data_IF_966393976066
#
_entry.id   IF_966393976066
#
_cell.length_a   1.000
_cell.length_b   1.000
_cell.length_c   1.000
_cell.angle_alpha   90.00
_cell.angle_beta   90.00
_cell.angle_gamma   90.00
#
_symmetry.space_group_name_H-M   'P 1'
#
loop_
_entity.id
_entity.type
_entity.pdbx_description
1 polymer ?
#
# COMPACT_ATOMS: atom_id res chain seq x y z
N UNK A 1 -0.84 3.87 22.41
CA UNK A 1 -0.50 2.97 20.88
C UNK A 1 0.43 4.04 20.13
N UNK A 2 1.83 3.66 20.04
CA UNK A 2 2.41 4.28 19.80
C UNK A 2 2.14 5.04 17.98
N UNK A 3 2.16 5.96 17.29
CA UNK A 3 2.06 6.90 16.27
C UNK A 3 1.91 5.98 15.33
N UNK A 4 1.32 5.68 14.13
CA UNK A 4 1.36 5.36 12.70
C UNK A 4 1.87 5.74 11.85
N UNK A 5 3.26 5.14 11.52
CA UNK A 5 3.94 5.79 10.38
C UNK A 5 3.23 5.53 9.20
N UNK A 6 3.34 6.73 8.36
CA UNK A 6 2.55 6.71 7.16
C UNK A 6 3.80 7.07 6.01
N UNK A 7 4.22 6.72 4.86
CA UNK A 7 4.77 7.05 3.94
C UNK A 7 4.22 8.23 2.91
N UNK A 8 2.58 7.75 2.61
CA UNK A 8 1.68 8.78 1.98
C UNK A 8 0.63 8.41 2.54
N UNK A 9 -0.74 9.71 2.41
CA UNK A 9 -2.33 9.64 2.14
C UNK A 9 -2.35 7.99 1.03
N UNK A 10 -3.12 7.01 1.76
CA UNK A 10 -3.67 6.33 0.54
C UNK A 10 -5.17 5.57 0.63
N UNK A 11 -5.88 5.67 -0.52
CA UNK A 11 -7.31 5.22 -0.17
C UNK A 11 -7.34 4.00 0.59
N UNK A 12 -8.29 3.85 1.04
CA UNK A 12 -8.35 2.29 1.96
C UNK A 12 -7.83 2.53 3.38
N UNK A 13 -6.32 2.79 3.38
CA UNK A 13 -5.29 2.86 3.90
C UNK A 13 -5.21 3.26 5.42
N UNK A 14 -6.80 3.46 6.17
CA UNK A 14 -6.82 4.27 7.51
C UNK A 14 -6.07 3.90 8.57
N UNK A 15 -5.39 4.79 9.26
CA UNK A 15 -4.81 4.61 10.30
C UNK A 15 -5.28 3.73 11.31
N UNK A 16 -6.71 4.06 11.51
CA UNK A 16 -7.49 3.23 12.46
C UNK A 16 -7.38 1.15 12.23
N UNK A 17 -7.83 1.31 10.84
CA UNK A 17 -7.85 -0.04 10.47
C UNK A 17 -6.52 -0.76 10.60
N UNK A 18 -5.37 -0.16 9.92
CA UNK A 18 -3.81 -0.27 10.04
C UNK A 18 -3.51 -0.59 11.63
N UNK A 19 -3.95 -0.14 12.45
CA UNK A 19 -3.78 -0.33 13.99
C UNK A 19 -4.33 -1.76 14.70
N UNK A 20 -5.36 -1.65 13.97
CA UNK A 20 -6.38 -3.41 13.96
C UNK A 20 -5.54 -4.13 13.58
N UNK A 21 -5.55 -4.17 12.22
CA UNK A 21 -4.61 -5.42 11.74
C UNK A 21 -3.16 -5.48 12.46
N UNK A 22 -1.99 -4.47 12.67
CA UNK A 22 -1.34 -4.77 13.77
C UNK A 22 -1.25 -5.57 15.28
N UNK A 23 -2.36 -5.53 15.69
CA UNK A 23 -2.48 -6.20 16.93
C UNK A 23 -2.40 -7.75 16.43
N UNK A 24 -3.06 -7.87 15.42
CA UNK A 24 -3.24 -9.44 15.12
C UNK A 24 -2.03 -9.62 14.14
N UNK A 25 -1.33 -8.91 13.73
CA UNK A 25 0.49 -9.18 13.37
C UNK A 25 1.33 -9.61 14.71
N UNK A 26 0.57 -8.74 15.33
CA UNK A 26 1.74 -8.95 16.96
C UNK A 26 1.11 -9.94 17.23
N UNK A 27 -0.32 -10.69 17.76
CA UNK A 27 -0.50 -11.84 18.31
C UNK A 27 0.06 -13.17 17.53
N UNK A 28 0.00 -13.15 16.04
CA UNK A 28 0.78 -13.81 15.41
C UNK A 28 2.09 -14.06 15.60
N UNK A 29 2.60 -13.10 15.53
CA UNK A 29 3.91 -13.17 15.68
C UNK A 29 4.56 -13.80 17.21
N UNK A 30 3.56 -13.27 18.10
CA UNK A 30 4.21 -14.09 19.73
C UNK A 30 3.80 -15.50 19.96
N UNK A 31 2.85 -15.88 19.06
CA UNK A 31 2.14 -16.95 19.39
C UNK A 31 2.73 -18.35 18.06
N UNK A 32 3.38 -17.99 17.10
CA UNK A 32 4.31 -18.77 15.85
C UNK A 32 5.82 -18.37 15.37
N UNK A 33 6.18 -19.40 15.18
CA UNK A 33 7.42 -19.18 14.76
C UNK A 33 7.59 -18.78 13.62
N UNK A 34 7.03 -17.32 13.13
CA UNK A 34 7.30 -16.67 12.01
C UNK A 34 8.02 -16.09 11.84
N UNK A 35 9.06 -16.07 10.72
CA UNK A 35 10.39 -15.56 10.00
C UNK A 35 10.12 -14.63 9.16
N UNK A 36 9.17 -14.68 8.31
CA UNK A 36 8.68 -13.65 7.28
C UNK A 36 7.33 -13.50 6.87
N UNK A 37 7.18 -12.37 6.73
CA UNK A 37 5.99 -11.23 6.76
C UNK A 37 5.83 -10.14 4.91
N UNK A 38 4.70 -10.43 4.95
CA UNK A 38 4.40 -9.78 3.34
C UNK A 38 2.82 -9.09 3.47
N UNK A 39 3.13 -7.88 2.64
CA UNK A 39 2.07 -7.52 2.24
C UNK A 39 1.36 -7.72 0.59
N UNK A 40 0.46 -8.51 0.02
CA UNK A 40 0.36 -8.66 -1.46
C UNK A 40 -0.16 -7.91 -2.03
N UNK A 41 -1.05 -6.44 -1.14
CA UNK A 41 -1.87 -5.73 -1.93
C UNK A 41 -0.88 -4.29 -1.20
N UNK A 42 0.33 -4.14 -1.25
CA UNK A 42 0.64 -3.38 -0.35
C UNK A 42 -0.01 -1.78 -0.49
N UNK A 43 -0.22 -1.61 -1.60
CA UNK A 43 -0.81 0.13 -1.41
C UNK A 43 0.44 0.99 -0.34
N UNK A 44 -0.12 1.60 0.36
CA UNK A 44 0.38 2.69 1.00
C UNK A 44 1.45 2.36 2.04
N UNK A 45 1.22 1.26 2.25
CA UNK A 45 2.50 0.21 3.01
C UNK A 45 2.54 0.42 4.76
N UNK A 46 1.27 0.81 4.84
CA UNK A 46 1.17 1.45 6.39
C UNK A 46 1.22 0.31 7.50
N UNK A 47 0.66 -1.23 7.01
CA UNK A 47 1.12 -1.91 7.78
C UNK A 47 2.04 -2.68 8.06
N UNK A 48 3.04 -3.05 6.82
CA UNK A 48 4.56 -3.56 6.85
C UNK A 48 5.38 -2.45 7.50
N UNK A 49 5.20 -0.91 7.25
CA UNK A 49 6.40 0.16 7.94
C UNK A 49 6.15 0.14 9.21
N UNK A 50 4.94 -0.42 9.82
CA UNK A 50 4.63 -0.89 11.43
C UNK A 50 4.93 -2.22 11.92
N UNK A 51 4.95 -3.00 11.24
CA UNK A 51 5.07 -3.87 11.72
C UNK A 51 6.02 -4.85 12.90
N UNK A 52 6.19 -5.54 13.09
CA UNK A 52 7.40 -6.20 14.34
C UNK A 52 8.62 -6.65 13.34
N UNK A 53 9.83 -6.58 14.10
CA UNK A 53 10.68 -7.28 12.95
C UNK A 53 10.76 -8.52 12.82
N UNK A 54 10.59 -8.92 11.52
CA UNK A 54 10.99 -10.65 10.66
C UNK A 54 11.96 -10.47 10.12
N UNK A 55 12.42 -11.41 10.33
CA UNK A 55 13.91 -12.30 9.66
C UNK A 55 14.01 -11.65 7.86
N UNK A 56 12.82 -11.91 7.36
CA UNK A 56 12.17 -11.20 5.87
C UNK A 56 11.27 -10.57 5.68
N UNK A 57 10.72 -9.80 4.95
CA UNK A 57 9.83 -8.49 4.66
C UNK A 57 9.53 -9.05 2.98
N UNK A 58 8.55 -9.02 2.85
CA UNK A 58 8.40 -8.58 1.04
C UNK A 58 6.70 -7.83 1.17
N UNK A 59 6.86 -6.61 -0.24
CA UNK A 59 6.29 -5.84 -0.18
C UNK A 59 6.02 -6.02 -1.95
N UNK A 60 4.50 -6.22 -2.17
CA UNK A 60 4.18 -6.14 -3.47
C UNK A 60 2.79 -5.80 -4.09
N UNK A 61 3.32 -4.99 -4.80
CA UNK A 61 2.18 -4.05 -5.68
C UNK A 61 2.13 -4.26 -6.78
N UNK A 62 0.77 -3.75 -7.33
CA UNK A 62 0.68 -4.02 -8.79
C UNK A 62 0.74 -3.10 -9.43
N UNK A 63 0.61 -1.33 -8.74
CA UNK A 63 1.18 -0.02 -9.23
C UNK A 63 2.93 -0.03 -9.61
N UNK A 64 3.26 -0.10 -10.20
CA UNK A 64 4.85 0.25 -10.40
C UNK A 64 4.91 1.40 -9.98
N UNK A 65 4.23 2.66 -10.01
CA UNK A 65 4.91 3.92 -9.31
C UNK A 65 4.88 3.50 -7.67
N UNK A 66 3.94 2.69 -6.87
CA UNK A 66 4.31 2.86 -5.93
C UNK A 66 5.38 1.22 -5.40
N UNK A 67 5.44 0.53 -5.91
CA UNK A 67 6.25 -0.13 -5.92
C UNK A 67 8.42 0.19 -6.08
N UNK A 68 8.00 1.62 -7.07
CA UNK A 68 9.30 2.08 -6.95
C UNK A 68 9.64 3.34 -6.21
N UNK A 69 7.93 4.03 -5.61
CA UNK A 69 8.63 4.82 -4.06
C UNK A 69 9.07 3.84 -3.35
N UNK A 70 8.50 2.74 -3.00
CA UNK A 70 9.34 2.14 -1.78
C UNK A 70 10.13 1.73 -1.86
N UNK A 71 10.62 1.34 -3.20
CA UNK A 71 12.46 1.15 -3.07
C UNK A 71 13.32 2.15 -2.87
N UNK A 72 12.71 3.09 -3.25
CA UNK A 72 13.76 4.71 -3.41
C UNK A 72 13.65 5.19 -2.04
N UNK A 73 12.74 5.13 -1.57
CA UNK A 73 12.57 5.35 -0.14
C UNK A 73 13.48 4.35 0.95
N UNK A 74 13.31 2.79 0.62
CA UNK A 74 13.81 2.03 1.74
C UNK A 74 15.73 2.46 1.58
N UNK A 75 16.46 2.79 0.30
CA UNK A 75 17.56 3.48 0.36
C UNK A 75 18.29 4.54 0.55
N UNK A 76 18.79 4.80 1.59
CA UNK A 76 19.05 6.25 2.01
C UNK A 76 19.41 6.95 1.16
N UNK A 77 20.28 6.92 0.33
CA UNK A 77 20.93 8.11 -0.60
C UNK A 77 20.30 8.20 -1.63
N UNK A 78 19.01 7.13 -2.01
CA UNK A 78 17.92 7.43 -3.39
C UNK A 78 16.82 8.80 -2.85
N UNK A 79 16.59 7.89 -1.11
CA UNK A 79 15.50 8.60 -0.48
C UNK A 79 15.88 10.21 -0.18
N UNK A 80 17.07 10.48 0.20
CA UNK A 80 18.05 11.86 0.25
C UNK A 80 17.46 12.58 -1.13
N UNK A 81 18.36 12.07 -2.18
CA UNK A 81 18.02 12.63 -3.61
C UNK A 81 16.09 12.67 -3.84
N UNK A 82 15.46 11.52 -3.42
CA UNK A 82 13.95 11.94 -4.05
C UNK A 82 13.76 13.74 -3.17
N UNK A 83 13.94 13.48 -1.60
CA UNK A 83 13.55 14.27 -0.93
C UNK A 83 14.05 15.84 -1.39
N UNK A 84 15.58 15.69 -1.80
CA UNK A 84 15.96 16.84 -2.19
C UNK A 84 15.06 17.81 -3.87
N UNK A 85 14.61 16.57 -4.67
CA UNK A 85 13.72 16.70 -6.11
C UNK A 85 12.62 17.43 -5.76
N UNK A 86 11.75 16.70 -4.38
CA UNK A 86 10.53 17.52 -3.70
C UNK A 86 10.64 18.85 -3.40
N UNK A 87 11.49 18.93 -2.48
CA UNK A 87 11.74 19.89 -2.18
C UNK A 87 11.83 21.33 -3.26
N UNK A 88 12.06 20.92 -4.32
CA UNK A 88 12.52 21.88 -5.52
C UNK A 88 11.30 21.95 -6.31
N UNK A 89 9.92 20.86 -6.15
CA UNK A 89 9.37 21.34 -7.17
C UNK A 89 7.76 22.00 -5.94
N UNK A 90 7.27 22.86 -6.90
CA UNK A 90 6.05 23.45 -6.36
C UNK A 90 4.83 22.49 -5.74
N UNK A 91 4.11 23.20 -4.90
CA UNK A 91 2.83 22.30 -4.73
C UNK A 91 1.91 22.95 -5.52
N UNK A 92 1.81 22.58 -6.93
CA UNK A 92 0.94 23.34 -7.90
C UNK A 92 0.18 22.02 -8.65
N UNK A 93 -0.93 22.35 -9.27
CA UNK A 93 -2.24 22.06 -9.87
C UNK A 93 -1.16 21.09 -11.25
N UNK A 94 -1.06 22.02 -11.98
CA UNK A 94 -0.06 21.54 -13.57
C UNK A 94 1.10 20.57 -12.93
N UNK A 95 2.25 20.47 -11.88
CA UNK A 95 2.96 19.74 -11.30
C UNK A 95 2.68 18.46 -11.11
N UNK A 96 1.38 18.72 -10.48
CA UNK A 96 0.55 17.08 -9.74
C UNK A 96 0.20 16.70 -11.21
N UNK A 97 -0.16 17.17 -12.42
CA UNK A 97 -0.98 16.51 -13.13
C UNK A 97 -0.24 16.13 -13.64
N UNK A 98 1.08 16.81 -14.30
CA UNK A 98 2.38 16.01 -14.88
C UNK A 98 2.51 14.80 -14.42
N UNK A 99 2.86 14.54 -12.92
CA UNK A 99 3.95 13.80 -12.29
C UNK A 99 2.98 12.62 -12.38
N UNK A 100 1.48 12.76 -11.79
CA UNK A 100 0.16 11.80 -12.23
C UNK A 100 0.12 11.01 -13.15
N UNK A 101 0.86 11.89 -14.28
CA UNK A 101 0.47 10.86 -15.96
C UNK A 101 1.83 10.18 -16.44
N UNK A 102 2.63 10.91 -15.71
CA UNK A 102 4.48 10.13 -16.03
C UNK A 102 5.03 9.46 -14.84
N UNK A 103 4.02 9.08 -13.97
CA UNK A 103 4.95 8.51 -12.60
C UNK A 103 4.99 6.94 -13.01
N UNK A 104 4.84 6.56 -14.02
CA UNK A 104 4.89 4.91 -14.61
C UNK A 104 5.57 5.16 -15.84
N UNK A 105 6.41 6.15 -16.60
CA UNK A 105 6.73 6.24 -17.66
C UNK A 105 8.23 5.14 -17.54
N UNK A 106 8.29 4.21 -18.62
CA UNK A 106 9.09 3.49 -18.21
C UNK A 106 10.91 3.86 -18.63
N UNK A 107 10.65 4.87 -19.39
CA UNK A 107 11.93 5.78 -19.61
C UNK A 107 12.36 6.37 -18.67
N UNK A 108 11.62 6.66 -17.30
CA UNK A 108 11.60 8.17 -16.47
C UNK A 108 12.95 6.99 -15.36
N UNK A 109 13.78 8.10 -14.93
CA UNK A 109 14.34 7.45 -13.59
C UNK A 109 13.67 6.93 -12.44
N UNK A 110 14.39 5.97 -11.89
CA UNK A 110 13.47 5.61 -10.65
C UNK A 110 13.23 6.71 -9.64
N UNK A 111 14.00 7.44 -9.37
CA UNK A 111 13.99 8.87 -8.39
C UNK A 111 12.96 9.46 -8.77
N UNK A 112 13.36 9.93 -9.33
CA UNK A 112 11.87 10.82 -10.35
C UNK A 112 10.51 10.06 -10.36
N UNK A 113 10.51 8.64 -10.60
CA UNK A 113 9.48 7.95 -11.29
C UNK A 113 9.12 8.01 -9.49
N UNK A 114 9.23 8.03 -8.00
CA UNK A 114 9.02 7.62 -6.74
C UNK A 114 8.53 9.18 -6.52
N UNK A 115 9.56 10.23 -7.29
CA UNK A 115 8.95 11.61 -6.66
C UNK A 115 7.54 11.84 -7.18
N UNK A 116 7.39 11.80 -8.74
CA UNK A 116 6.02 11.99 -8.88
C UNK A 116 4.68 10.98 -8.63
N UNK A 117 5.41 9.57 -8.36
CA UNK A 117 4.41 9.01 -6.91
C UNK A 117 3.93 9.73 -5.77
N UNK A 118 4.91 9.96 -4.96
CA UNK A 118 4.85 10.76 -4.15
C UNK A 118 3.99 11.94 -3.97
N UNK A 119 3.85 12.78 -4.98
CA UNK A 119 3.16 14.25 -5.12
C UNK A 119 1.74 13.60 -5.81
N UNK A 120 1.78 12.84 -6.59
CA UNK A 120 0.06 11.96 -7.11
C UNK A 120 -0.71 11.47 -5.69
N UNK A 121 0.41 11.24 -5.00
CA UNK A 121 -0.48 10.43 -3.84
C UNK A 121 -0.70 11.64 -2.56
N UNK A 122 0.43 12.83 -2.05
CA UNK A 122 0.13 13.82 -1.31
C UNK A 122 -0.58 15.07 -1.57
N UNK A 123 -0.48 15.46 -3.09
CA UNK A 123 -1.02 16.34 -3.19
C UNK A 123 -2.44 15.86 -3.77
N UNK A 124 -3.24 14.57 -3.85
CA UNK A 124 -4.75 14.27 -4.27
C UNK A 124 -5.26 14.49 -2.98
N UNK A 125 -6.60 14.41 -3.26
CA UNK A 125 -7.61 14.22 -2.29
C UNK A 125 -7.96 13.04 -2.12
N UNK A 126 -7.80 12.63 -0.79
CA UNK A 126 -7.68 11.65 -0.15
C UNK A 126 -7.21 10.43 -0.63
N UNK A 127 -5.75 10.80 -1.09
CA UNK A 127 -4.27 9.73 -1.57
C UNK A 127 -5.31 8.86 -2.68
N UNK A 128 -6.30 9.42 -3.35
CA UNK A 128 -6.56 8.75 -5.04
C UNK A 128 -5.70 8.92 -5.84
N UNK A 129 -4.80 9.88 -5.57
CA UNK A 129 -3.73 9.78 -6.84
C UNK A 129 -4.54 10.25 -8.09
N UNK A 130 -5.53 10.52 -8.45
CA UNK A 130 -6.65 10.85 -9.49
C UNK A 130 -6.49 12.75 -9.66
N UNK A 131 -7.05 13.48 -8.52
CA UNK A 131 -7.60 14.43 -8.60
C UNK A 131 -6.82 15.18 -7.70
N UNK A 132 -5.96 16.71 -8.07
CA UNK A 132 -5.87 17.77 -7.12
C UNK A 132 -6.26 18.35 -6.35
N UNK A 133 -5.38 18.39 -4.68
CA UNK A 133 -6.16 18.77 -3.37
C UNK A 133 -6.46 19.95 -3.73
N UNK A 134 -7.59 20.92 -3.58
CA UNK A 134 -7.33 22.11 -3.79
C UNK A 134 -8.81 22.65 -2.39
N UNK A 135 -8.44 24.16 -2.16
CA UNK A 135 -9.26 24.58 -1.23
C UNK A 135 -9.92 25.86 -1.63
N UNK A 136 -11.04 25.82 -1.40
CA UNK A 136 -11.46 27.66 -1.51
C UNK A 136 -11.27 28.12 -1.00
N UNK A 137 -10.80 28.26 0.72
CA UNK A 137 -10.37 29.38 1.34
C UNK A 137 -8.93 29.28 1.04
N UNK A 138 -8.43 30.55 0.74
CA UNK A 138 -6.36 30.19 0.70
C UNK A 138 -5.54 30.10 2.42
N UNK A 139 -6.45 30.41 3.20
CA UNK A 139 -5.49 30.10 4.57
C UNK A 139 -5.32 28.41 4.68
N UNK A 140 -6.34 27.48 4.30
CA UNK A 140 -6.50 26.35 4.10
C UNK A 140 -5.46 25.60 3.20
N UNK A 141 -5.65 26.38 2.03
CA UNK A 141 -4.69 26.32 1.14
C UNK A 141 -3.37 26.32 1.41
N UNK A 142 -2.99 27.18 1.70
CA UNK A 142 -1.85 27.20 2.35
C UNK A 142 -1.14 26.70 3.66
N UNK A 143 -2.06 26.72 4.25
CA UNK A 143 -1.80 25.40 5.87
C UNK A 143 -1.43 23.80 5.01
N UNK A 144 -2.16 23.10 3.98
CA UNK A 144 -1.66 22.19 3.29
C UNK A 144 -0.77 21.75 2.56
N UNK A 145 -0.03 23.50 2.14
CA UNK A 145 1.37 23.39 1.67
C UNK A 145 2.52 23.22 2.17
N UNK A 146 2.00 24.31 3.71
CA UNK A 146 3.36 23.68 4.85
C UNK A 146 3.10 22.67 4.87
N UNK A 147 2.26 21.89 5.59
CA UNK A 147 2.26 20.58 5.83
C UNK A 147 2.79 19.41 5.06
N UNK A 148 2.67 19.48 3.60
CA UNK A 148 3.02 18.82 2.62
C UNK A 148 4.50 19.08 2.75
N UNK A 149 5.44 20.43 2.85
CA UNK A 149 6.59 20.42 2.85
C UNK A 149 7.53 19.91 4.23
N UNK A 150 6.51 20.44 5.42
CA UNK A 150 7.22 19.45 6.63
C UNK A 150 6.70 18.15 6.87
N UNK A 151 6.13 17.15 6.10
CA UNK A 151 6.14 16.06 5.97
C UNK A 151 7.31 15.00 5.02
N UNK A 152 7.90 16.16 4.46
CA UNK A 152 9.12 15.33 3.69
C UNK A 152 9.91 15.18 4.01
N UNK A 153 10.33 15.85 5.32
CA UNK A 153 11.67 15.57 6.32
C UNK A 153 11.30 14.17 6.97
N UNK A 154 10.16 13.95 7.18
CA UNK A 154 9.66 12.49 7.94
C UNK A 154 9.46 11.56 7.43
N UNK A 155 9.70 11.32 5.81
CA UNK A 155 9.98 10.49 4.67
C UNK A 155 11.11 9.58 5.28
N UNK A 156 12.37 10.19 6.01
CA UNK A 156 13.14 9.09 6.50
C UNK A 156 12.98 8.37 7.32
N UNK A 157 12.15 8.74 8.17
CA UNK A 157 11.53 7.73 9.04
C UNK A 157 11.35 6.43 8.64
N UNK A 158 10.81 5.70 7.40
CA UNK A 158 10.52 5.29 6.67
C UNK A 158 11.47 4.30 6.18
N UNK A 159 12.44 5.01 5.79
CA UNK A 159 13.97 4.00 5.36
C UNK A 159 14.54 3.32 6.20
N UNK A 160 14.74 3.24 6.96
CA UNK A 160 14.53 1.87 8.22
C UNK A 160 13.96 0.70 8.27
N UNK A 161 12.59 0.95 7.41
CA UNK A 161 11.73 0.17 8.01
C UNK A 161 11.57 -0.68 6.31
N UNK A 162 12.17 0.12 5.30
CA UNK A 162 12.19 -0.37 4.24
C UNK A 162 13.25 -0.90 3.72
N UNK A 163 14.15 -0.84 4.50
CA UNK A 163 15.62 -1.70 4.30
C UNK A 163 15.57 -2.81 3.84
N UNK A 164 16.18 -3.62 3.07
CA UNK A 164 16.13 -4.89 3.28
C UNK A 164 15.06 -5.66 2.70
N UNK A 165 13.50 -4.99 2.69
CA UNK A 165 12.25 -5.58 1.98
C UNK A 165 12.22 -5.89 0.74
N UNK A 166 11.75 -6.78 0.23
CA UNK A 166 11.62 -7.58 -0.96
C UNK A 166 10.78 -6.81 -1.61
N UNK A 167 11.03 -6.12 -2.70
CA UNK A 167 9.63 -5.07 -3.61
C UNK A 167 9.51 -5.88 -4.47
N UNK A 168 8.58 -5.96 -5.19
CA UNK A 168 8.31 -6.46 -6.08
C UNK A 168 6.68 -6.14 -7.33
N UNK A 169 6.76 -6.32 -8.47
CA UNK A 169 5.38 -5.39 -8.86
C UNK A 169 5.06 -6.82 -9.33
N UNK A 170 4.16 -7.27 -9.19
CA UNK A 170 3.60 -8.58 -9.79
C UNK A 170 1.93 -9.13 -9.37
N UNK A 171 1.46 -9.83 -10.54
CA UNK A 171 0.37 -10.25 -10.02
C UNK A 171 0.31 -10.65 -8.26
N UNK A 172 -0.66 -10.95 -8.07
CA UNK A 172 -0.60 -11.08 -6.29
C UNK A 172 -1.12 -12.62 -6.15
N UNK A 173 -1.11 -12.88 -7.31
CA UNK A 173 -1.19 -14.88 -7.23
C UNK A 173 0.06 -15.38 -7.07
N UNK A 174 0.84 -14.28 -8.12
CA UNK A 174 2.72 -15.06 -8.20
C UNK A 174 2.74 -15.07 -6.51
N UNK A 175 3.39 -14.03 -5.37
CA UNK A 175 3.70 -14.21 -4.12
C UNK A 175 2.78 -15.32 -3.30
N UNK A 176 2.12 -15.21 -3.71
CA UNK A 176 0.99 -16.44 -2.78
C UNK A 176 0.94 -17.40 -3.51
N UNK A 177 1.60 -18.10 -4.98
CA UNK A 177 1.46 -19.36 -4.53
C UNK A 177 2.99 -19.82 -4.44
N UNK A 178 4.41 -18.79 -4.33
CA UNK A 178 5.92 -19.00 -4.01
C UNK A 178 5.46 -19.05 -2.25
N UNK A 179 5.03 -18.90 -1.65
CA UNK A 179 4.50 -19.16 -0.41
C UNK A 179 3.34 -20.11 0.57
N UNK A 180 2.55 -20.30 -0.42
CA UNK A 180 1.73 -21.11 -0.22
C UNK A 180 1.90 -22.99 0.96
N UNK A 181 3.03 -22.87 0.61
CA UNK A 181 3.61 -24.14 1.62
C UNK A 181 4.08 -23.45 2.51
N UNK A 182 4.64 -22.50 2.89
CA UNK A 182 5.76 -21.70 3.77
C UNK A 182 4.90 -21.29 5.58
N UNK A 183 4.81 -22.16 6.51
CA UNK A 183 4.39 -22.64 7.47
C UNK A 183 4.67 -21.40 8.53
N UNK A 184 6.16 -20.73 8.24
CA UNK A 184 6.73 -19.44 8.99
C UNK A 184 6.18 -18.00 8.00
N UNK A 185 5.71 -17.96 7.16
CA UNK A 185 5.22 -16.74 6.66
C UNK A 185 3.79 -16.44 7.04
N UNK A 186 3.65 -15.44 7.43
CA UNK A 186 2.62 -13.77 7.55
C UNK A 186 1.97 -12.89 6.20
N UNK A 187 1.00 -13.10 5.74
CA UNK A 187 0.40 -12.67 4.64
C UNK A 187 -0.63 -11.66 5.21
N UNK A 188 -0.57 -10.05 4.92
CA UNK A 188 -1.07 -9.31 5.46
C UNK A 188 -2.09 -9.25 3.89
N UNK A 189 -3.43 -9.31 3.71
CA UNK A 189 -4.16 -9.28 2.50
C UNK A 189 -5.20 -8.85 2.17
N UNK A 190 -5.14 -7.84 1.96
CA UNK A 190 -6.38 -6.21 1.70
C UNK A 190 -6.63 -5.92 0.32
N UNK A 191 -7.30 -6.62 -0.15
CA UNK A 191 -7.57 -6.44 -1.53
C UNK A 191 -8.39 -5.44 -2.29
N UNK A 192 -8.38 -4.51 -2.76
CA UNK A 192 -9.32 -3.33 -3.59
C UNK A 192 -11.10 -4.77 -3.15
N UNK A 193 -11.77 -3.30 -2.82
CA UNK A 193 -12.82 -4.04 -2.51
C UNK A 193 -13.81 -3.85 -3.79
N UNK A 194 -14.84 -5.23 -4.23
CA UNK A 194 -15.36 -4.81 -5.37
C UNK A 194 -16.07 -3.77 -5.61
N UNK A 195 -16.13 -2.88 -6.54
CA UNK A 195 -17.01 -2.19 -7.28
C UNK A 195 -18.21 -2.23 -6.86
N UNK A 196 -19.29 -2.75 -6.68
CA UNK A 196 -20.15 -3.01 -6.47
C UNK A 196 -21.21 -2.78 -4.90
N UNK A 197 -19.68 -2.52 -4.36
CA UNK A 197 -19.56 -2.40 -3.00
C UNK A 197 -19.04 -1.28 -2.43
N UNK A 198 -18.86 -0.20 -3.07
CA UNK A 198 -18.21 0.90 -2.95
C UNK A 198 -19.62 2.08 -3.61
N UNK A 199 -19.29 3.26 -2.84
CA UNK A 199 -20.03 4.69 -2.82
C UNK A 199 -19.60 5.21 -3.73
N UNK A 200 -17.79 4.36 -4.77
CA UNK A 200 -17.37 5.28 -6.12
C UNK A 200 -17.16 4.05 -6.87
N UNK A 201 -17.97 3.87 -7.93
CA UNK A 201 -17.28 2.60 -8.64
C UNK A 201 -16.04 2.68 -9.07
N UNK A 202 -15.03 3.68 -9.74
CA UNK A 202 -13.34 3.71 -10.19
C UNK A 202 -12.82 4.38 -9.22
N UNK A 203 -11.95 3.67 -8.44
CA UNK A 203 -11.31 4.19 -6.78
C UNK A 203 -9.77 3.94 -7.09
N UNK A 204 -9.72 2.67 -7.32
CA UNK A 204 -8.18 2.09 -7.84
C UNK A 204 -8.05 1.40 -9.44
N UNK A 205 -6.81 2.30 -9.52
CA UNK A 205 -6.51 2.01 -10.78
C UNK A 205 -6.27 0.48 -11.49
N UNK A 206 -6.07 0.01 -10.76
CA UNK A 206 -6.33 -1.96 -10.62
C UNK A 206 -7.70 -2.41 -9.90
N UNK A 207 -8.48 -2.44 -10.75
CA UNK A 207 -9.75 -3.31 -9.95
C UNK A 207 -9.47 -4.77 -10.06
N UNK A 208 -9.85 -5.57 -8.96
CA UNK A 208 -10.49 -6.93 -9.04
C UNK A 208 -11.76 -7.25 -9.24
N UNK A 209 -11.47 -8.47 -10.19
CA UNK A 209 -13.18 -9.10 -10.22
C UNK A 209 -13.67 -9.89 -9.05
N UNK A 210 -14.78 -10.69 -9.59
CA UNK A 210 -15.57 -11.47 -8.63
C UNK A 210 -14.63 -12.68 -8.79
N UNK A 211 -14.26 -13.05 -9.83
CA UNK A 211 -13.36 -14.48 -10.01
C UNK A 211 -11.98 -13.87 -9.82
N UNK A 212 -11.33 -13.11 -9.32
CA UNK A 212 -10.13 -12.74 -8.59
C UNK A 212 -10.28 -12.91 -7.11
N UNK A 213 -11.80 -12.34 -6.51
CA UNK A 213 -12.01 -12.54 -4.96
C UNK A 213 -11.98 -14.25 -4.86
N UNK A 214 -12.97 -14.56 -5.46
CA UNK A 214 -12.96 -15.81 -5.44
C UNK A 214 -11.74 -16.75 -5.95
N UNK A 215 -10.80 -16.47 -6.34
CA UNK A 215 -9.93 -17.20 -6.12
C UNK A 215 -8.89 -16.98 -5.09
N UNK A 216 -8.65 -15.63 -4.70
CA UNK A 216 -7.85 -15.62 -3.40
C UNK A 216 -9.06 -16.19 -2.44
N UNK A 217 -10.19 -16.64 -2.01
CA UNK A 217 -10.89 -17.42 -1.32
C UNK A 217 -10.50 -18.90 -1.27
N UNK A 218 -10.35 -19.30 -2.28
CA UNK A 218 -9.94 -20.43 -2.56
C UNK A 218 -8.43 -20.94 -2.11
N UNK A 219 -7.68 -20.04 -2.51
CA UNK A 219 -6.43 -20.43 -1.90
C UNK A 219 -6.00 -20.34 -0.62
N UNK A 220 -6.94 -19.44 0.33
CA UNK A 220 -6.74 -19.65 1.33
C UNK A 220 -7.91 -20.74 2.37
N UNK A 221 -8.82 -21.58 1.75
CA UNK A 221 -9.13 -22.61 1.94
C UNK A 221 -8.48 -23.93 1.96
N UNK A 222 -7.13 -23.75 0.57
CA UNK A 222 -6.36 -24.54 0.11
C UNK A 222 -5.10 -24.77 0.98
N UNK A 223 -4.92 -23.90 2.01
CA UNK A 223 -3.78 -23.76 2.67
C UNK A 223 -4.06 -24.39 4.04
N UNK A 224 -3.36 -24.93 4.43
CA UNK A 224 -3.48 -25.79 5.66
C UNK A 224 -2.73 -24.85 7.08
N UNK A 225 -2.16 -24.16 6.73
CA UNK A 225 -1.24 -23.37 7.61
C UNK A 225 -1.78 -21.51 7.77
N UNK A 226 -2.54 -21.01 6.59
CA UNK A 226 -2.58 -19.52 6.71
C UNK A 226 -4.06 -19.52 7.62
N UNK A 227 -3.36 -19.09 8.50
CA UNK A 227 -3.89 -18.74 10.08
C UNK A 227 -4.34 -17.26 9.73
N UNK A 228 -5.09 -17.04 8.71
CA UNK A 228 -5.73 -16.01 8.11
C UNK A 228 -7.14 -15.06 8.58
N UNK A 229 -7.27 -13.66 8.87
CA UNK A 229 -8.13 -13.38 9.63
C UNK A 229 -8.47 -12.35 8.23
N UNK A 230 -9.14 -13.44 7.30
CA UNK A 230 -10.37 -12.51 6.46
C UNK A 230 -10.67 -11.61 6.91
N UNK A 231 -10.96 -10.25 6.66
CA UNK A 231 -11.67 -9.29 6.91
C UNK A 231 -13.59 -9.72 6.87
N UNK A 232 -14.32 -9.49 7.87
CA UNK A 232 -15.77 -9.89 8.04
C UNK A 232 -16.26 -8.81 6.39
N UNK A 233 -15.70 -7.70 6.19
CA UNK A 233 -16.21 -7.85 4.69
C UNK A 233 -15.96 -8.39 3.29
N UNK A 234 -14.68 -8.55 3.23
CA UNK A 234 -14.82 -10.05 2.37
C UNK A 234 -15.38 -11.01 2.18
N UNK A 235 -15.76 -12.12 3.31
CA UNK A 235 -16.40 -12.68 3.55
C UNK A 235 -18.20 -12.39 3.55
N UNK A 236 -18.32 -11.55 4.09
CA UNK A 236 -19.57 -10.69 3.98
C UNK A 236 -20.03 -10.38 1.98
N UNK A 237 -19.09 -10.16 1.50
CA UNK A 237 -19.25 -9.61 0.28
C UNK A 237 -19.05 -11.00 -1.46
N UNK A 238 -18.41 -12.25 -0.43
CA UNK A 238 -18.86 -13.79 -1.10
C UNK A 238 -19.14 -14.55 -0.60
N UNK A 239 -19.97 -14.37 0.51
CA UNK A 239 -20.68 -15.90 0.55
C UNK A 239 -22.31 -15.38 0.35
N UNK A 240 -23.30 -14.43 -0.36
CA UNK A 240 -24.31 -14.40 -0.70
C UNK A 240 -23.83 -14.66 -2.70
N UNK A 241 -22.88 -14.72 -2.96
CA UNK A 241 -22.66 -15.52 -4.31
C UNK A 241 -21.79 -16.82 -4.55
N UNK A 242 -21.71 -17.63 -3.52
CA UNK A 242 -20.90 -18.52 -3.52
C UNK A 242 -22.20 -19.57 -3.19
N UNK A 243 -22.53 -20.03 -4.92
CA UNK A 243 -23.32 -21.13 -4.86
C UNK A 243 -22.60 -22.11 -4.42
N UNK A 244 -23.28 -22.96 -2.62
CA UNK A 244 -23.03 -23.96 -2.53
C UNK A 244 -22.75 -25.19 -3.81
N UNK A 245 -21.42 -25.78 -4.16
CA UNK A 245 -21.82 -26.59 -5.01
C UNK A 245 -21.76 -27.88 -4.25
N UNK A 246 -23.15 -28.53 -3.57
CA UNK A 246 -23.33 -29.46 -2.69
C UNK A 246 -22.77 -31.08 -3.77
N UNK A 247 -21.90 -31.22 -3.88
CA UNK A 247 -21.21 -32.85 -4.05
C UNK A 247 -20.46 -33.77 -3.39
#
# INVERSE_FOLDING_TARGET
MPEIISLIPYFGGSAHVASKILEYVHLAAERFPLTSFGEVFGGGCRVLLNSPYFGQKCYNEIDRGLCQLMSVVGNAESCEEMINILKKLPYEKDIFLYARDHREDSDLNPILGAAFTYISAAQSRVGTMTSFKSYLNPADQQASIIQYYEHLDKIRVCTPRLAGVQITNRDFREPLYEHIMDEQCLFVIDPPFLPDTRLSAKVYKHELGIDDHAELVALFIMVPCVKTRISKSIVNQILPHAHYCQG
#
